data_IF_966828978811
#
_entry.id   IF_966828978811
#
_cell.length_a   1.000
_cell.length_b   1.000
_cell.length_c   1.000
_cell.angle_alpha   90.00
_cell.angle_beta   90.00
_cell.angle_gamma   90.00
#
_symmetry.space_group_name_H-M   'P 1'
#
loop_
_entity.id
_entity.type
_entity.pdbx_description
1 polymer ?
#
# COMPACT_ATOMS: atom_id res chain seq x y z
N UNK A 1 -24.54 17.98 -13.71
CA UNK A 1 -25.89 18.11 -13.25
C UNK A 1 -26.93 17.03 -13.53
N UNK A 2 -26.84 16.09 -12.25
CA UNK A 2 -27.67 14.96 -12.32
C UNK A 2 -29.42 15.31 -11.82
N UNK A 3 -29.57 16.65 -11.61
CA UNK A 3 -30.68 17.14 -10.84
C UNK A 3 -32.45 16.31 -10.84
N UNK A 4 -32.23 15.40 -12.17
CA UNK A 4 -33.61 14.97 -12.84
C UNK A 4 -33.19 13.40 -13.24
N UNK A 5 -32.40 12.77 -13.21
CA UNK A 5 -31.89 11.24 -13.23
C UNK A 5 -32.41 10.34 -12.75
N UNK A 6 -33.38 10.17 -12.77
CA UNK A 6 -34.47 8.70 -12.19
C UNK A 6 -33.98 8.05 -13.10
N UNK A 7 -33.92 6.51 -11.82
CA UNK A 7 -32.83 5.41 -13.22
C UNK A 7 -31.72 5.10 -13.58
N UNK A 8 -30.68 6.33 -12.77
CA UNK A 8 -29.44 5.91 -12.99
C UNK A 8 -28.92 4.70 -12.75
N UNK A 9 -28.26 3.76 -13.20
CA UNK A 9 -27.97 2.53 -12.59
C UNK A 9 -26.51 2.78 -12.35
N UNK A 10 -25.15 3.35 -13.73
CA UNK A 10 -24.10 3.24 -13.53
C UNK A 10 -23.37 4.60 -13.71
N UNK A 11 -22.69 4.94 -13.27
CA UNK A 11 -21.75 6.74 -13.58
C UNK A 11 -19.88 6.06 -14.25
N UNK A 12 -20.01 6.04 -15.16
CA UNK A 12 -18.48 5.97 -15.26
C UNK A 12 -17.67 7.60 -15.32
N UNK A 13 -16.90 7.31 -14.57
CA UNK A 13 -15.98 8.68 -14.45
C UNK A 13 -14.46 8.63 -15.47
N UNK A 14 -14.34 9.46 -16.31
CA UNK A 14 -13.07 8.98 -17.67
C UNK A 14 -11.86 9.62 -17.34
N UNK A 15 -11.70 10.61 -16.24
CA UNK A 15 -11.00 11.18 -15.22
C UNK A 15 -9.53 10.32 -14.92
N UNK A 16 -8.48 10.91 -15.53
CA UNK A 16 -7.57 9.06 -15.14
C UNK A 16 -6.43 9.73 -13.88
N UNK A 17 -7.16 10.64 -13.46
CA UNK A 17 -6.17 11.01 -12.08
C UNK A 17 -7.97 11.57 -11.23
N UNK A 18 -8.24 10.74 -9.69
CA UNK A 18 -8.88 11.50 -9.19
C UNK A 18 -9.13 11.54 -7.67
N UNK A 19 -8.99 12.59 -7.06
CA UNK A 19 -9.19 12.84 -5.72
C UNK A 19 -10.27 11.86 -4.52
N UNK A 20 -9.90 11.36 -3.76
CA UNK A 20 -10.64 9.94 -3.08
C UNK A 20 -12.05 10.94 -2.59
N UNK A 21 -11.47 12.59 -1.80
CA UNK A 21 -12.83 13.37 -1.18
C UNK A 21 -13.25 13.80 -2.21
N UNK A 22 -13.23 13.86 -3.43
CA UNK A 22 -14.16 14.43 -5.07
C UNK A 22 -14.69 13.19 -5.33
N UNK A 23 -14.28 12.03 -4.92
CA UNK A 23 -15.12 10.81 -5.44
C UNK A 23 -16.34 10.29 -3.94
N UNK A 24 -15.75 10.91 -3.35
CA UNK A 24 -16.82 10.37 -1.93
C UNK A 24 -17.55 11.31 -2.06
N UNK A 25 -17.68 12.72 -2.46
CA UNK A 25 -18.44 13.72 -2.70
C UNK A 25 -19.28 13.31 -4.23
N UNK A 26 -18.85 13.25 -5.18
CA UNK A 26 -19.60 12.71 -6.24
C UNK A 26 -20.63 11.49 -5.72
N UNK A 27 -20.16 10.30 -4.73
CA UNK A 27 -20.84 9.39 -4.76
C UNK A 27 -22.34 9.66 -4.08
N UNK A 28 -22.27 10.33 -2.56
CA UNK A 28 -23.05 11.06 -1.78
C UNK A 28 -23.94 12.01 -2.87
N UNK A 29 -23.61 12.67 -3.91
CA UNK A 29 -24.36 13.89 -4.55
C UNK A 29 -25.41 12.77 -5.48
N UNK A 30 -24.85 11.42 -5.82
CA UNK A 30 -25.52 10.84 -6.96
C UNK A 30 -26.86 10.10 -5.73
N UNK A 31 -26.59 10.02 -4.48
CA UNK A 31 -27.50 9.13 -3.38
C UNK A 31 -28.60 9.85 -3.36
N UNK A 32 -28.16 11.60 -2.50
CA UNK A 32 -29.25 12.30 -2.92
C UNK A 32 -30.25 12.66 -4.11
N UNK A 33 -30.05 12.76 -5.03
CA UNK A 33 -30.63 12.90 -6.22
C UNK A 33 -31.21 11.52 -6.42
N UNK A 34 -31.04 10.05 -6.33
CA UNK A 34 -31.57 8.97 -6.80
C UNK A 34 -32.78 8.43 -6.05
N UNK A 35 -32.27 8.87 -4.96
CA UNK A 35 -32.78 8.35 -3.26
C UNK A 35 -32.47 6.90 -3.49
N UNK A 36 -31.57 6.29 -3.83
CA UNK A 36 -31.43 4.83 -4.15
C UNK A 36 -29.67 4.60 -4.26
N UNK A 37 -29.32 3.94 -2.82
CA UNK A 37 -27.92 3.44 -2.75
C UNK A 37 -27.11 2.62 -3.69
N UNK A 38 -27.75 2.54 -5.21
CA UNK A 38 -27.56 1.45 -6.27
C UNK A 38 -26.54 1.68 -7.41
N UNK A 39 -26.82 3.26 -7.18
CA UNK A 39 -25.76 3.44 -8.94
C UNK A 39 -24.29 2.88 -8.33
N UNK A 40 -23.78 1.93 -9.30
CA UNK A 40 -22.56 2.07 -9.35
C UNK A 40 -21.28 3.02 -10.34
N UNK A 41 -20.61 3.19 -9.53
CA UNK A 41 -19.53 4.31 -10.16
C UNK A 41 -18.43 2.98 -10.26
N UNK A 42 -17.56 3.46 -11.65
CA UNK A 42 -16.59 2.75 -12.36
C UNK A 42 -15.85 3.88 -12.98
N UNK A 43 -14.41 3.48 -12.90
CA UNK A 43 -13.34 4.08 -12.83
C UNK A 43 -12.90 3.95 -13.88
N UNK A 44 -12.28 4.81 -15.26
CA UNK A 44 -11.33 4.21 -16.20
C UNK A 44 -10.27 3.83 -15.47
N UNK A 45 -9.87 2.55 -16.88
CA UNK A 45 -8.43 1.81 -16.49
C UNK A 45 -7.29 2.35 -16.36
N UNK A 46 -6.65 1.85 -15.33
CA UNK A 46 -6.07 2.11 -15.02
C UNK A 46 -5.28 3.33 -14.14
N UNK A 47 -6.83 4.27 -13.60
CA UNK A 47 -6.44 5.71 -13.78
C UNK A 47 -5.70 5.61 -12.03
N UNK A 48 -5.64 6.77 -11.90
CA UNK A 48 -4.89 6.90 -10.28
C UNK A 48 -5.73 7.55 -9.25
N UNK A 49 -6.17 6.78 -8.28
CA UNK A 49 -6.92 7.69 -7.34
C UNK A 49 -5.94 7.90 -5.93
N UNK A 50 -6.21 9.15 -5.69
CA UNK A 50 -5.15 9.70 -4.96
C UNK A 50 -6.12 9.74 -3.26
N UNK A 51 -5.64 9.03 -2.44
CA UNK A 51 -6.17 8.89 -1.35
C UNK A 51 -5.43 9.72 0.04
N UNK A 52 -6.21 10.18 1.17
CA UNK A 52 -5.45 10.79 2.44
C UNK A 52 -5.41 9.13 3.50
N UNK A 53 -4.49 9.03 4.21
CA UNK A 53 -4.72 8.25 4.86
C UNK A 53 -5.57 8.34 6.05
N UNK A 54 -6.37 8.74 6.06
CA UNK A 54 -8.05 9.09 7.01
C UNK A 54 -9.08 8.43 5.80
N UNK A 55 -8.47 8.52 4.69
CA UNK A 55 -10.26 8.73 3.64
C UNK A 55 -10.33 7.11 3.40
N UNK A 56 -9.29 5.90 3.78
CA UNK A 56 -8.65 4.81 3.28
C UNK A 56 -10.05 4.10 3.61
N UNK A 57 -10.79 4.23 5.07
CA UNK A 57 -11.78 3.21 5.34
C UNK A 57 -13.11 3.63 4.63
N UNK A 58 -13.23 5.28 4.52
CA UNK A 58 -14.35 5.41 3.34
C UNK A 58 -14.74 4.86 2.39
N UNK A 59 -13.09 5.33 1.27
CA UNK A 59 -13.41 4.56 -0.10
C UNK A 59 -13.51 3.19 -0.18
N UNK A 60 -12.89 2.32 0.89
CA UNK A 60 -13.02 0.95 0.75
C UNK A 60 -14.23 0.72 1.25
N UNK A 61 -15.25 1.31 2.21
CA UNK A 61 -16.32 1.08 2.54
C UNK A 61 -17.75 1.51 1.42
N UNK A 62 -17.41 2.31 0.48
CA UNK A 62 -17.86 2.90 -0.96
C UNK A 62 -17.54 1.36 -1.81
N UNK A 63 -16.52 0.94 -2.03
CA UNK A 63 -15.83 -0.02 -2.99
C UNK A 63 -16.62 -1.85 -2.06
N UNK A 64 -16.95 -1.85 -0.58
CA UNK A 64 -17.22 -3.15 -0.21
C UNK A 64 -18.91 -3.29 -0.14
N UNK A 65 -19.65 -2.25 -0.21
CA UNK A 65 -20.86 -1.61 -0.29
C UNK A 65 -21.08 -1.76 1.71
N UNK A 66 -20.29 -1.83 2.47
CA UNK A 66 -20.19 -1.35 3.95
C UNK A 66 -21.14 -0.05 4.32
N UNK A 67 -21.07 1.06 3.70
CA UNK A 67 -21.85 1.67 3.38
C UNK A 67 -23.31 1.71 3.18
N UNK A 68 -24.24 1.86 3.75
CA UNK A 68 -25.87 1.43 3.74
C UNK A 68 -26.12 1.69 1.86
N UNK A 69 -26.60 0.70 1.35
CA UNK A 69 -26.71 0.40 -0.12
C UNK A 69 -25.96 -0.45 -0.96
N UNK A 70 -25.25 -1.49 -0.86
CA UNK A 70 -24.16 -1.79 -1.55
C UNK A 70 -23.13 -1.36 -2.21
N UNK A 71 -22.13 -2.03 -2.67
CA UNK A 71 -20.47 -1.45 -3.49
C UNK A 71 -20.90 -0.38 -4.45
N UNK A 72 -20.74 0.60 -4.31
CA UNK A 72 -21.02 1.89 -5.31
C UNK A 72 -19.70 2.16 -6.00
N UNK A 73 -18.72 1.82 -5.88
CA UNK A 73 -17.55 1.78 -6.15
C UNK A 73 -16.76 0.68 -6.86
N UNK A 74 -15.98 0.56 -7.90
CA UNK A 74 -15.35 -0.58 -8.45
C UNK A 74 -14.09 -0.25 -8.86
N UNK A 75 -13.05 -0.86 -7.90
CA UNK A 75 -11.82 -0.49 -7.32
C UNK A 75 -10.72 -2.02 -8.27
N UNK A 76 -10.41 -1.90 -9.33
CA UNK A 76 -10.28 -3.12 -9.84
C UNK A 76 -8.50 -3.34 -10.55
N UNK A 77 -8.10 -2.28 -11.06
CA UNK A 77 -7.09 -2.03 -12.18
C UNK A 77 -6.52 -0.59 -12.33
N UNK A 78 -6.91 0.57 -10.94
CA UNK A 78 -6.65 1.84 -10.68
C UNK A 78 -5.35 1.44 -9.97
N UNK A 79 -4.35 2.69 -10.34
CA UNK A 79 -3.07 2.80 -9.35
C UNK A 79 -3.83 3.98 -8.15
N UNK A 80 -3.08 3.53 -6.50
CA UNK A 80 -3.59 3.95 -5.69
C UNK A 80 -1.99 4.89 -4.80
N UNK A 81 -2.46 6.41 -4.82
CA UNK A 81 -1.48 6.57 -4.36
C UNK A 81 -1.55 7.53 -2.78
N UNK A 82 -0.99 7.07 -1.98
CA UNK A 82 -2.14 7.76 -0.49
C UNK A 82 -0.63 8.17 0.21
N UNK A 83 -1.19 9.75 0.89
CA UNK A 83 -0.60 10.66 1.22
C UNK A 83 -0.52 10.15 2.60
N UNK A 84 0.34 10.81 3.40
CA UNK A 84 0.75 10.48 4.75
C UNK A 84 1.04 8.73 4.72
N UNK A 85 1.48 8.45 6.19
CA UNK A 85 1.70 6.87 6.73
C UNK A 85 0.66 6.02 7.07
N UNK A 86 1.06 5.05 6.75
CA UNK A 86 0.01 4.00 6.76
C UNK A 86 0.34 2.71 7.55
N UNK A 87 -0.32 2.04 8.09
CA UNK A 87 0.13 0.65 8.91
C UNK A 87 0.36 -0.45 7.43
N UNK A 88 0.88 -1.55 8.38
CA UNK A 88 1.05 -2.65 6.82
C UNK A 88 -0.38 -3.69 6.60
N UNK A 89 -1.25 -3.86 7.84
CA UNK A 89 -3.06 -3.67 7.73
C UNK A 89 -3.58 -2.72 6.43
N UNK A 90 -3.24 -1.48 6.39
CA UNK A 90 -4.05 -0.69 5.67
C UNK A 90 -3.35 -1.03 3.98
N UNK A 91 -2.00 -1.15 3.74
CA UNK A 91 -1.71 -1.22 2.81
C UNK A 91 -2.12 -2.61 2.02
N UNK A 92 -1.94 -3.88 2.45
CA UNK A 92 -2.32 -5.33 2.58
C UNK A 92 -3.90 -5.03 1.98
N UNK A 93 -5.19 -4.57 2.57
CA UNK A 93 -6.23 -3.93 2.53
C UNK A 93 -6.58 -3.13 1.16
N UNK A 94 -5.66 -1.99 1.10
CA UNK A 94 -5.49 -1.28 -0.53
C UNK A 94 -4.81 -2.14 -1.82
N UNK A 95 -3.69 -3.01 -1.47
CA UNK A 95 -3.43 -3.96 -2.33
C UNK A 95 -4.33 -5.04 -2.39
N UNK A 96 -5.24 -5.31 -1.91
CA UNK A 96 -6.27 -6.52 -2.09
C UNK A 96 -7.37 -6.22 -3.14
N UNK A 97 -7.55 -4.76 -2.89
CA UNK A 97 -8.91 -3.98 -3.91
C UNK A 97 -8.47 -3.93 -4.90
N UNK A 98 -6.73 -3.48 -5.65
CA UNK A 98 -6.80 -3.70 -6.96
C UNK A 98 -5.62 -4.22 -7.58
N UNK A 99 -5.67 -4.65 -8.95
CA UNK A 99 -4.07 -5.01 -9.63
C UNK A 99 -3.19 -4.15 -10.08
N UNK A 100 -3.77 -2.43 -10.11
CA UNK A 100 -2.64 -1.55 -10.07
C UNK A 100 -1.65 -1.34 -8.96
N UNK A 101 -0.99 -0.55 -9.17
CA UNK A 101 0.57 -0.42 -8.16
C UNK A 101 -0.65 0.13 -6.75
N UNK A 102 -0.36 0.33 -5.65
CA UNK A 102 -0.41 0.81 -4.22
C UNK A 102 1.38 1.75 -4.04
N UNK A 103 1.07 2.93 -4.06
CA UNK A 103 1.84 3.74 -3.46
C UNK A 103 1.69 4.44 -1.99
N UNK A 104 2.82 4.02 -1.11
CA UNK A 104 2.23 4.90 -0.12
C UNK A 104 3.71 4.09 0.67
N UNK A 105 3.74 5.38 2.28
CA UNK A 105 4.62 5.29 3.18
C UNK A 105 3.97 4.34 4.42
N UNK A 106 4.75 3.23 4.68
CA UNK A 106 4.32 2.64 6.00
C UNK A 106 5.11 3.26 7.11
N UNK A 107 4.26 3.55 8.07
CA UNK A 107 4.81 3.90 9.13
C UNK A 107 5.60 3.26 9.75
N UNK A 108 6.87 4.02 10.41
CA UNK A 108 7.67 4.23 11.19
C UNK A 108 7.75 2.76 12.46
N UNK A 109 6.68 2.67 12.62
CA UNK A 109 5.81 1.70 14.45
C UNK A 109 5.75 0.48 13.60
N UNK A 110 5.64 0.26 12.22
CA UNK A 110 5.69 -1.60 11.64
C UNK A 110 7.23 -1.97 12.08
N UNK A 111 7.03 -3.31 12.67
CA UNK A 111 7.99 -3.97 13.42
C UNK A 111 8.81 -4.84 11.82
N UNK A 112 9.72 -5.39 11.85
CA UNK A 112 10.28 -6.41 10.86
C UNK A 112 9.41 -7.55 10.89
N UNK A 113 8.82 -8.09 11.76
CA UNK A 113 7.68 -9.13 11.53
C UNK A 113 6.40 -8.78 10.97
N UNK A 114 5.87 -7.77 11.14
CA UNK A 114 4.94 -6.66 10.91
C UNK A 114 4.99 -6.65 9.03
N UNK A 115 6.64 -6.38 8.65
CA UNK A 115 6.46 -5.47 7.36
C UNK A 115 6.69 -6.52 6.62
N UNK A 116 7.44 -7.79 6.95
CA UNK A 116 7.03 -9.36 6.25
C UNK A 116 5.91 -10.01 5.98
N UNK A 117 4.52 -8.95 6.49
CA UNK A 117 3.52 -9.76 6.04
C UNK A 117 2.91 -9.33 5.26
N UNK A 118 3.22 -7.75 4.33
CA UNK A 118 2.82 -6.96 2.91
C UNK A 118 2.90 -8.24 2.23
N UNK A 119 1.82 -8.61 1.53
CA UNK A 119 0.89 -9.36 0.68
C UNK A 119 1.56 -9.70 -0.77
N UNK A 120 1.75 -8.07 -1.69
CA UNK A 120 1.54 -8.40 -2.90
C UNK A 120 3.97 -7.67 -2.98
N UNK A 121 4.25 -7.63 -4.43
CA UNK A 121 5.18 -7.55 -4.67
C UNK A 121 5.48 -6.37 -5.54
N UNK A 122 4.49 -6.30 -6.17
CA UNK A 122 4.41 -5.05 -7.35
C UNK A 122 4.42 -3.33 -6.97
N UNK A 123 4.05 -3.01 -5.27
CA UNK A 123 3.83 -2.02 -4.78
C UNK A 123 5.13 -1.14 -4.58
N UNK A 124 4.99 0.19 -4.48
CA UNK A 124 5.72 1.09 -4.20
C UNK A 124 6.17 1.82 -2.80
N UNK A 125 6.08 0.96 -1.40
CA UNK A 125 6.46 1.30 -0.69
C UNK A 125 7.20 1.93 0.11
N UNK A 126 7.16 3.19 0.55
CA UNK A 126 8.63 3.49 1.25
C UNK A 126 8.88 2.72 2.75
N UNK A 127 9.69 2.39 3.19
CA UNK A 127 9.83 1.56 4.11
C UNK A 127 11.15 2.23 4.86
N UNK A 128 10.97 2.45 6.30
CA UNK A 128 12.03 3.06 6.87
C UNK A 128 12.28 1.70 8.21
N UNK A 129 12.96 1.09 8.69
CA UNK A 129 13.39 0.21 9.37
C UNK A 129 13.16 0.81 11.02
N UNK A 130 12.40 0.14 11.54
CA UNK A 130 12.24 1.11 13.21
C UNK A 130 13.48 0.98 13.83
N UNK A 131 13.98 2.32 14.61
CA UNK A 131 14.82 1.85 15.41
C UNK A 131 14.37 0.85 16.92
N UNK A 132 13.75 0.30 16.77
CA UNK A 132 13.05 -0.99 17.74
C UNK A 132 13.93 -2.12 17.14
N UNK A 133 13.73 -2.33 15.94
CA UNK A 133 14.40 -3.45 15.08
C UNK A 133 16.03 -2.97 15.02
N UNK A 134 16.32 -2.73 15.63
CA UNK A 134 18.05 -2.21 15.64
C UNK A 134 18.94 -3.32 15.01
N UNK A 135 18.74 -4.56 15.44
CA UNK A 135 19.40 -5.71 15.02
C UNK A 135 17.99 -6.56 14.49
N UNK A 136 18.69 -6.97 12.85
CA UNK A 136 18.06 -7.51 12.02
C UNK A 136 18.78 -9.04 11.56
N UNK A 137 18.23 -9.25 10.69
CA UNK A 137 18.88 -10.62 9.89
C UNK A 137 18.78 -10.56 8.66
N UNK A 138 19.74 -10.82 7.71
CA UNK A 138 20.21 -10.64 6.44
C UNK A 138 18.70 -11.13 6.04
N UNK A 139 18.00 -12.66 5.69
CA UNK A 139 16.90 -12.51 5.50
C UNK A 139 15.96 -12.16 5.76
N UNK A 140 15.40 -11.71 7.08
CA UNK A 140 14.75 -10.98 6.81
C UNK A 140 14.44 -9.20 6.14
N UNK A 141 15.81 -8.43 5.98
CA UNK A 141 15.58 -7.47 5.13
C UNK A 141 15.62 -8.11 3.74
N UNK A 142 15.84 -8.90 3.17
CA UNK A 142 16.21 -9.60 2.02
C UNK A 142 14.60 -9.72 1.84
N UNK A 143 13.52 -10.53 2.65
CA UNK A 143 12.35 -10.63 2.55
C UNK A 143 11.33 -9.35 2.84
N UNK A 144 11.91 -7.94 3.09
CA UNK A 144 11.11 -7.08 3.33
C UNK A 144 11.30 -6.21 1.69
N UNK A 145 12.67 -6.46 1.30
CA UNK A 145 13.21 -5.81 -0.15
C UNK A 145 12.07 -6.68 -1.32
N UNK A 146 11.88 -7.63 -1.01
CA UNK A 146 10.97 -8.44 -1.84
C UNK A 146 9.60 -7.92 -1.94
N UNK A 147 9.46 -7.49 -1.10
CA UNK A 147 7.82 -6.85 -0.99
C UNK A 147 7.48 -5.19 -1.30
N UNK A 148 8.41 -4.52 -1.60
CA UNK A 148 8.47 -3.45 -2.05
C UNK A 148 9.51 -3.09 -3.95
N UNK A 149 9.08 -2.35 -4.45
CA UNK A 149 9.79 -2.27 -5.59
C UNK A 149 10.32 -0.51 -4.80
N UNK A 150 10.37 0.22 -4.13
CA UNK A 150 11.23 1.47 -3.48
C UNK A 150 11.85 0.66 -2.51
N UNK A 151 13.31 1.22 -2.79
CA UNK A 151 14.32 1.10 -1.60
C UNK A 151 14.18 1.26 -0.35
N UNK A 152 14.77 0.29 0.51
CA UNK A 152 14.27 0.26 2.21
C UNK A 152 15.47 1.10 2.36
N UNK A 153 15.15 1.89 3.43
CA UNK A 153 15.78 2.88 4.68
C UNK A 153 16.46 1.87 5.85
N UNK A 154 17.05 1.69 5.74
CA UNK A 154 17.87 0.85 6.76
C UNK A 154 18.81 1.38 7.55
N UNK A 155 18.74 2.72 7.68
CA UNK A 155 19.84 3.65 8.85
C UNK A 155 19.91 3.11 10.37
N UNK A 156 18.59 2.44 10.46
CA UNK A 156 18.31 2.32 12.09
C UNK A 156 19.19 0.83 12.54
N UNK A 157 19.08 -0.14 11.85
CA UNK A 157 19.81 -1.16 11.98
C UNK A 157 21.58 -1.04 12.01
N UNK A 158 21.94 -1.55 13.33
CA UNK A 158 22.77 -1.21 13.71
C UNK A 158 23.93 -2.94 13.91
N UNK A 159 22.53 -4.08 13.86
CA UNK A 159 23.52 -5.40 14.12
C UNK A 159 22.64 -5.98 12.92
N UNK A 160 23.57 -6.92 12.26
CA UNK A 160 23.09 -7.73 11.24
C UNK A 160 23.44 -9.38 11.15
N UNK A 161 22.88 -10.45 11.39
CA UNK A 161 23.18 -11.64 11.24
C UNK A 161 22.28 -12.71 10.48
N UNK A 162 23.34 -13.48 9.86
CA UNK A 162 23.18 -14.58 9.18
C UNK A 162 23.70 -15.39 8.94
N UNK A 163 23.54 -16.20 7.36
CA UNK A 163 24.96 -16.80 6.74
C UNK A 163 25.94 -16.35 6.26
N UNK A 164 27.18 -16.67 5.30
CA UNK A 164 27.52 -15.87 4.52
C UNK A 164 27.32 -15.16 3.35
N UNK A 165 26.48 -16.59 2.55
CA UNK A 165 25.95 -16.50 1.44
C UNK A 165 24.39 -15.36 1.71
N UNK A 166 23.65 -15.01 2.68
CA UNK A 166 22.59 -14.33 2.77
C UNK A 166 23.01 -12.72 3.33
N UNK A 167 24.49 -12.52 3.89
CA UNK A 167 24.78 -11.32 4.40
C UNK A 167 25.33 -10.46 2.94
N UNK A 168 25.84 -11.92 2.35
CA UNK A 168 26.69 -11.25 1.15
C UNK A 168 25.77 -10.41 0.07
N UNK A 169 24.36 -11.11 -0.27
CA UNK A 169 23.58 -11.34 -0.62
C UNK A 169 22.75 -9.69 -0.66
N UNK A 170 22.43 -9.68 0.87
CA UNK A 170 22.11 -7.99 1.28
C UNK A 170 22.74 -7.20 1.03
N UNK A 171 23.84 -6.89 1.10
CA UNK A 171 25.15 -6.14 0.65
C UNK A 171 25.22 -5.92 -0.61
N UNK A 172 24.87 -6.84 -1.65
CA UNK A 172 24.81 -6.80 -3.55
C UNK A 172 23.76 -6.51 -3.58
N UNK A 173 22.94 -6.55 -3.11
CA UNK A 173 21.17 -6.03 -3.39
C UNK A 173 21.12 -4.52 -3.41
N UNK A 174 20.06 -3.97 -4.40
CA UNK A 174 20.19 -2.30 -4.39
C UNK A 174 18.86 -1.75 -3.44
N UNK A 175 18.15 -2.68 -3.25
CA UNK A 175 17.00 -2.10 -3.01
C UNK A 175 17.15 -2.19 -1.45
N UNK A 176 17.70 -2.24 -0.51
CA UNK A 176 18.53 -1.61 0.65
C UNK A 176 19.01 -0.51 1.25
N UNK A 177 19.48 0.24 1.48
CA UNK A 177 20.27 1.72 1.64
C UNK A 177 20.38 1.34 3.61
N UNK A 178 21.73 2.38 2.83
CA UNK A 178 22.13 2.46 4.49
C UNK A 178 22.43 1.68 4.96
N UNK A 179 22.86 0.93 4.70
CA UNK A 179 23.98 -0.18 5.56
C UNK A 179 25.35 0.04 5.17
N UNK A 180 26.32 -0.38 5.71
CA UNK A 180 27.79 -0.51 5.96
C UNK A 180 28.51 0.18 6.98
N UNK A 181 28.09 -0.13 8.13
CA UNK A 181 28.36 0.63 9.56
C UNK A 181 27.93 -0.45 11.05
N UNK A 182 27.01 -2.09 10.56
CA UNK A 182 26.53 -2.38 11.23
C UNK A 182 27.54 -3.79 12.05
N UNK A 183 27.37 -4.01 13.03
CA UNK A 183 28.22 -5.19 13.77
C UNK A 183 27.64 -6.59 12.95
N UNK A 184 28.30 -7.48 12.25
CA UNK A 184 28.02 -8.61 11.60
C UNK A 184 28.33 -9.55 12.32
N UNK A 185 27.28 -10.37 12.33
CA UNK A 185 27.39 -11.98 12.70
C UNK A 185 27.10 -13.29 12.03
N UNK A 186 27.99 -13.89 11.52
CA UNK A 186 28.08 -14.83 10.44
C UNK A 186 27.98 -16.07 11.47
N UNK A 187 26.90 -16.87 10.42
CA UNK A 187 26.12 -18.07 11.39
C UNK A 187 26.57 -19.42 11.12
N UNK A 188 27.22 -19.72 9.73
CA UNK A 188 27.92 -20.68 9.64
C UNK A 188 29.54 -20.49 9.21
N UNK A 189 29.89 -21.87 9.44
CA UNK A 189 31.05 -22.21 9.19
C UNK A 189 31.60 -22.00 8.10
N UNK A 190 33.07 -21.06 7.80
CA UNK A 190 33.62 -20.39 6.85
C UNK A 190 34.55 -21.52 6.94
N UNK A 191 34.04 -22.48 5.78
CA UNK A 191 35.38 -23.47 5.02
C UNK A 191 36.36 -22.58 4.28
N UNK A 192 37.81 -23.02 5.22
CA UNK A 192 38.66 -22.59 3.89
C UNK A 192 39.29 -23.83 3.40
#
# INVERSE_FOLDING_TARGET
EFSNATGLTTVALSDTTIDATTLAATINSIDVINGLNTTLMTLAAGATINIDASEIATILGHETGSIAGGSRLTISDQNIVVTGNISVDDANLLSATTTGTVTASITTTESITELKTLTETSNAYTIVISSADATATAEDLSAIDGKTTATIDATAVTSISGTYDEVTALYESTGVDNLGDEAISISDELTV
#
